data_IF_863891318166
#
_entry.id   IF_863891318166
#
_cell.length_a   1.000
_cell.length_b   1.000
_cell.length_c   1.000
_cell.angle_alpha   90.00
_cell.angle_beta   90.00
_cell.angle_gamma   90.00
#
_symmetry.space_group_name_H-M   'P 1'
#
loop_
_entity.id
_entity.type
_entity.pdbx_description
1 polymer ?
#
# COMPACT_ATOMS: atom_id res chain seq x y z
N UNK A 1 6.56 30.99 23.39
CA UNK A 1 7.22 30.18 23.32
C UNK A 1 8.92 30.04 22.78
N UNK A 2 10.02 29.66 22.89
CA UNK A 2 11.38 30.02 23.07
C UNK A 2 11.43 28.66 22.23
N UNK A 3 11.40 28.76 20.68
CA UNK A 3 11.62 27.06 19.97
C UNK A 3 13.39 26.90 20.14
N UNK A 4 13.64 26.06 20.72
CA UNK A 4 14.83 25.49 20.51
C UNK A 4 15.34 24.67 19.77
N UNK A 5 16.14 25.04 18.98
CA UNK A 5 16.98 24.82 17.60
C UNK A 5 17.28 23.48 17.82
N UNK A 6 17.92 22.98 19.08
CA UNK A 6 18.13 21.32 19.34
C UNK A 6 17.17 20.38 19.40
N UNK A 7 15.77 21.11 19.72
CA UNK A 7 15.08 20.10 19.40
C UNK A 7 14.24 19.71 17.82
N UNK A 8 14.39 21.26 17.30
CA UNK A 8 13.79 21.30 16.22
C UNK A 8 15.16 20.27 15.33
N UNK A 9 15.97 20.30 15.64
CA UNK A 9 16.90 18.92 14.72
C UNK A 9 17.07 18.08 14.76
N UNK A 10 16.61 17.48 15.98
CA UNK A 10 16.66 16.34 16.66
C UNK A 10 15.27 15.95 15.74
N UNK A 11 14.30 16.62 16.02
CA UNK A 11 13.27 16.22 15.39
C UNK A 11 13.07 16.23 13.62
N UNK A 12 13.45 16.99 13.28
CA UNK A 12 13.83 16.87 11.36
C UNK A 12 14.90 15.48 11.09
N UNK A 13 15.83 14.94 12.03
CA UNK A 13 16.80 14.21 11.88
C UNK A 13 15.87 12.57 11.79
N UNK A 14 14.81 12.88 13.26
CA UNK A 14 13.79 11.99 13.34
C UNK A 14 13.20 11.23 12.08
N UNK A 15 12.56 12.69 11.75
CA UNK A 15 11.80 12.19 10.66
C UNK A 15 12.30 11.83 9.45
N UNK A 16 13.15 12.50 8.88
CA UNK A 16 14.15 11.85 7.91
C UNK A 16 14.33 10.20 7.94
N UNK A 17 14.77 10.08 9.23
CA UNK A 17 15.29 8.48 9.23
C UNK A 17 13.53 7.63 9.41
N UNK A 18 12.71 7.78 10.00
CA UNK A 18 11.58 7.49 9.68
C UNK A 18 11.33 7.65 7.95
N UNK A 19 10.94 8.50 7.23
CA UNK A 19 10.71 8.69 5.44
C UNK A 19 11.69 7.19 4.89
N UNK A 20 12.97 7.43 5.52
CA UNK A 20 13.54 6.20 4.94
C UNK A 20 13.88 4.94 5.27
N UNK A 21 13.10 4.80 6.53
CA UNK A 21 12.54 3.67 6.74
C UNK A 21 11.27 2.53 6.17
N UNK A 22 10.25 3.97 5.50
CA UNK A 22 9.29 3.52 4.78
C UNK A 22 9.59 3.20 3.50
N UNK A 23 10.44 3.56 2.82
CA UNK A 23 11.28 3.40 1.59
C UNK A 23 10.95 1.90 0.86
N UNK A 24 11.57 1.20 1.71
CA UNK A 24 11.75 -0.01 1.27
C UNK A 24 10.60 -1.11 0.85
N UNK A 25 9.51 -0.75 1.81
CA UNK A 25 8.38 -1.13 2.31
C UNK A 25 7.64 -1.00 0.89
N UNK A 26 7.21 0.27 1.15
CA UNK A 26 6.63 1.36 -0.19
C UNK A 26 7.33 0.86 -1.98
N UNK A 27 8.36 0.74 -1.64
CA UNK A 27 9.72 0.10 -2.94
C UNK A 27 9.25 -1.41 -3.19
N UNK A 28 9.05 -2.44 -2.08
CA UNK A 28 8.81 -3.84 -1.88
C UNK A 28 7.15 -3.70 -2.69
N UNK A 29 6.58 -3.35 -2.09
CA UNK A 29 5.09 -3.54 -2.95
C UNK A 29 4.57 -3.45 -4.47
N UNK A 30 5.17 -2.38 -4.77
CA UNK A 30 5.47 -2.06 -6.24
C UNK A 30 6.08 -2.56 -6.89
N UNK A 31 6.84 -3.41 -6.51
CA UNK A 31 7.98 -4.40 -7.66
C UNK A 31 7.75 -5.69 -6.96
N UNK A 32 8.15 -5.96 -5.89
CA UNK A 32 7.88 -7.44 -5.77
C UNK A 32 6.54 -7.66 -5.26
N UNK A 33 5.60 -8.84 -5.89
CA UNK A 33 4.29 -9.54 -5.58
C UNK A 33 4.39 -10.39 -4.92
N UNK A 34 4.81 -9.71 -3.48
CA UNK A 34 4.46 -10.13 -2.08
C UNK A 34 3.77 -9.88 -1.54
N UNK A 35 2.89 -11.39 -1.12
CA UNK A 35 1.15 -11.48 -0.90
C UNK A 35 1.12 -10.35 0.36
N UNK A 36 0.23 -9.45 -0.20
CA UNK A 36 -0.02 -8.05 0.38
C UNK A 36 -1.26 -8.13 2.21
N UNK A 37 -2.12 -9.27 1.71
CA UNK A 37 -3.37 -9.50 2.29
C UNK A 37 -2.97 -9.33 3.64
N UNK A 38 -1.85 -9.77 4.96
CA UNK A 38 -1.86 -9.85 6.00
C UNK A 38 -1.32 -8.47 6.77
N UNK A 39 -1.07 -7.34 5.95
CA UNK A 39 -0.56 -6.31 6.37
C UNK A 39 -1.08 -5.62 6.35
N UNK A 40 -2.01 -5.23 5.63
CA UNK A 40 -2.89 -4.08 5.46
C UNK A 40 -3.79 -3.23 6.63
N UNK A 41 -4.21 -4.18 7.30
CA UNK A 41 -4.77 -3.74 8.83
C UNK A 41 -3.81 -2.75 9.75
N UNK A 42 -2.86 -3.05 9.82
CA UNK A 42 -1.80 -3.16 10.33
C UNK A 42 -1.59 -1.79 10.26
N UNK A 43 -1.43 -1.43 8.96
CA UNK A 43 -1.36 0.30 8.50
C UNK A 43 -2.44 0.98 8.58
N UNK A 44 -4.02 0.48 8.61
CA UNK A 44 -4.90 1.01 8.78
C UNK A 44 -4.56 1.59 10.74
N UNK A 45 -4.37 0.44 11.53
CA UNK A 45 -4.52 0.69 13.05
C UNK A 45 -3.24 2.00 13.03
N UNK A 46 -2.24 1.74 12.45
CA UNK A 46 -1.01 2.87 12.51
C UNK A 46 -1.60 4.48 12.02
N UNK A 47 -2.37 4.36 11.28
CA UNK A 47 -3.35 5.76 10.35
C UNK A 47 -4.05 6.27 11.71
N UNK A 48 -4.84 5.27 12.60
CA UNK A 48 -5.84 5.55 13.41
C UNK A 48 -4.63 5.96 14.55
N UNK A 49 -4.00 4.98 14.94
CA UNK A 49 -2.88 5.80 16.07
C UNK A 49 -2.32 7.31 16.08
N UNK A 50 -1.87 7.67 14.70
CA UNK A 50 -1.01 8.62 14.15
C UNK A 50 -1.97 9.97 14.73
N UNK A 51 -3.11 9.89 14.43
CA UNK A 51 -4.73 11.05 14.82
C UNK A 51 -4.75 10.78 16.02
N UNK A 52 -4.72 9.90 16.85
CA UNK A 52 -4.27 9.86 18.15
C UNK A 52 -3.26 10.54 18.62
N UNK A 53 -2.15 10.31 18.36
CA UNK A 53 -1.09 11.20 18.75
C UNK A 53 -0.87 12.49 18.02
N UNK A 54 -1.40 12.76 17.39
CA UNK A 54 -1.56 14.28 16.45
C UNK A 54 -2.71 14.80 17.61
N UNK A 55 -3.74 14.77 17.61
CA UNK A 55 -4.84 15.14 18.75
C UNK A 55 -4.01 15.56 19.79
N UNK A 56 -3.09 14.54 21.21
CA UNK A 56 -2.32 14.63 21.94
C UNK A 56 -1.31 15.54 21.78
N UNK A 57 -0.76 15.54 20.79
CA UNK A 57 0.09 16.85 20.16
C UNK A 57 -0.20 18.29 20.36
N UNK A 58 -1.57 18.24 19.65
CA UNK A 58 -2.16 19.65 19.78
C UNK A 58 -2.58 20.21 20.82
N UNK A 59 -3.13 19.19 22.10
CA UNK A 59 -3.27 19.55 23.21
C UNK A 59 -2.22 20.29 24.28
N UNK A 60 -0.99 19.60 24.27
CA UNK A 60 0.06 19.73 24.71
C UNK A 60 1.03 21.21 24.06
N UNK A 61 0.38 21.16 22.61
CA UNK A 61 1.12 22.36 21.94
C UNK A 61 2.43 22.18 21.78
N UNK A 62 3.22 20.53 21.51
CA UNK A 62 4.39 20.63 20.97
C UNK A 62 4.34 20.67 19.74
N UNK A 63 4.83 21.77 18.66
CA UNK A 63 5.02 21.81 17.44
C UNK A 63 5.71 20.42 16.76
N UNK A 64 6.54 20.53 17.31
CA UNK A 64 7.89 19.04 17.20
C UNK A 64 7.19 17.65 16.62
N UNK A 65 6.61 17.41 17.84
CA UNK A 65 5.12 15.98 17.80
C UNK A 65 4.47 16.17 16.87
N UNK A 66 3.80 17.20 16.92
CA UNK A 66 2.47 17.97 15.85
C UNK A 66 3.28 17.35 14.47
N UNK A 67 4.55 17.94 14.22
CA UNK A 67 4.96 17.92 12.90
C UNK A 67 5.31 16.24 11.95
N UNK A 68 5.83 15.75 13.45
CA UNK A 68 6.13 14.15 13.31
C UNK A 68 4.89 13.35 13.29
N UNK A 69 3.84 13.61 13.96
CA UNK A 69 2.57 12.77 13.38
C UNK A 69 2.32 13.16 12.52
N UNK A 70 1.83 14.03 11.81
CA UNK A 70 1.40 14.41 10.31
C UNK A 70 2.67 14.02 9.17
N UNK A 71 3.72 14.13 9.14
CA UNK A 71 4.77 12.68 8.57
C UNK A 71 4.38 11.17 8.53
N UNK A 72 4.36 11.16 10.15
CA UNK A 72 3.76 9.31 10.19
C UNK A 72 2.65 9.02 9.63
N UNK A 73 1.05 10.34 10.00
CA UNK A 73 -0.08 9.37 9.04
C UNK A 73 0.37 9.87 7.93
N UNK A 74 0.88 10.78 7.00
CA UNK A 74 1.31 11.09 5.87
C UNK A 74 1.85 9.48 4.89
N UNK A 75 2.75 9.28 5.52
CA UNK A 75 3.88 8.26 5.15
C UNK A 75 2.68 6.70 5.22
N UNK A 76 1.70 6.64 6.55
CA UNK A 76 0.95 5.41 6.81
C UNK A 76 0.15 5.40 5.26
N UNK A 77 -0.59 6.94 5.44
CA UNK A 77 -1.43 6.53 4.05
C UNK A 77 -1.12 6.25 2.76
N UNK A 78 -0.20 6.66 2.60
CA UNK A 78 0.42 6.71 1.53
C UNK A 78 0.98 5.28 1.27
N UNK A 79 1.81 4.31 1.86
CA UNK A 79 1.58 2.86 2.41
C UNK A 79 0.37 2.22 2.48
N UNK A 80 -0.50 2.88 2.95
CA UNK A 80 -1.95 2.08 2.47
C UNK A 80 -2.49 1.93 1.47
N UNK A 81 -2.54 3.11 0.81
CA UNK A 81 -2.90 3.27 -0.96
C UNK A 81 -2.12 3.27 -1.94
N UNK A 82 -0.83 2.53 -1.63
CA UNK A 82 -0.14 1.80 -2.30
C UNK A 82 -0.54 -0.19 -2.23
N UNK A 83 -1.08 -0.16 -1.13
CA UNK A 83 -1.49 -1.72 -0.60
C UNK A 83 -2.61 -1.34 -1.51
N UNK A 84 -3.71 -0.91 -1.46
CA UNK A 84 -5.08 -1.17 -2.07
C UNK A 84 -4.99 -0.86 -3.58
N UNK A 85 -4.04 -0.31 -3.96
CA UNK A 85 -3.99 0.08 -5.33
C UNK A 85 -3.29 -1.43 -5.85
N UNK A 86 -2.53 -2.01 -5.39
CA UNK A 86 -1.70 -3.17 -5.80
C UNK A 86 -2.68 -4.39 -5.72
N UNK A 87 -3.44 -4.43 -4.48
CA UNK A 87 -4.71 -4.94 -4.39
C UNK A 87 -5.56 -5.26 -5.53
N UNK A 88 -6.07 -4.18 -5.68
CA UNK A 88 -6.72 -4.34 -6.83
C UNK A 88 -6.46 -4.04 -8.10
N UNK A 89 -5.40 -3.73 -8.40
CA UNK A 89 -4.74 -4.84 -10.04
C UNK A 89 -4.34 -6.04 -10.05
N UNK A 90 -4.23 -6.86 -8.52
CA UNK A 90 -3.80 -8.08 -8.78
C UNK A 90 -5.28 -9.04 -8.79
N UNK A 91 -6.48 -7.89 -8.16
CA UNK A 91 -7.63 -8.81 -8.28
C UNK A 91 -8.15 -8.57 -9.98
N UNK A 92 -7.80 -7.50 -10.78
CA UNK A 92 -8.17 -7.14 -12.03
C UNK A 92 -7.01 -8.26 -13.00
N UNK A 93 -5.77 -8.56 -12.59
CA UNK A 93 -5.39 -9.56 -13.41
C UNK A 93 -5.55 -10.64 -13.37
N UNK A 94 -5.96 -11.27 -12.03
CA UNK A 94 -6.94 -12.59 -12.35
C UNK A 94 -8.22 -12.72 -12.87
N UNK A 95 -8.76 -11.51 -13.05
CA UNK A 95 -10.11 -11.80 -13.86
C UNK A 95 -9.62 -11.54 -15.27
N UNK A 96 -8.90 -11.19 -15.23
CA UNK A 96 -8.42 -10.93 -16.79
C UNK A 96 -8.15 -11.85 -17.60
N UNK A 97 -6.55 -12.64 -16.76
CA UNK A 97 -6.17 -14.37 -16.71
C UNK A 97 -7.34 -15.34 -16.87
N UNK A 98 -8.30 -15.63 -15.91
CA UNK A 98 -9.63 -15.88 -15.76
C UNK A 98 -10.32 -16.21 -17.31
N UNK A 99 -10.57 -15.10 -17.65
CA UNK A 99 -11.56 -14.65 -19.22
C UNK A 99 -10.39 -15.46 -19.89
N UNK A 100 -9.69 -14.80 -20.12
CA UNK A 100 -8.52 -15.10 -21.66
C UNK A 100 -8.52 -17.06 -21.55
N UNK A 101 -8.71 -17.73 -19.98
CA UNK A 101 -8.08 -18.91 -20.13
C UNK A 101 -9.35 -19.65 -20.53
N UNK A 102 -10.03 -19.15 -20.58
CA UNK A 102 -11.91 -19.36 -20.91
C UNK A 102 -11.92 -19.70 -22.49
N UNK A 103 -11.74 -18.31 -22.51
CA UNK A 103 -11.68 -18.10 -24.25
C UNK A 103 -11.02 -18.82 -24.93
N UNK A 104 -9.50 -19.55 -24.55
CA UNK A 104 -8.26 -20.52 -25.05
C UNK A 104 -9.48 -22.10 -24.64
N UNK A 105 -10.56 -22.02 -24.20
CA UNK A 105 -10.95 -23.28 -23.33
C UNK A 105 -12.20 -23.32 -24.79
N UNK A 106 -12.80 -22.27 -24.91
CA UNK A 106 -14.10 -22.43 -26.10
C UNK A 106 -13.53 -22.40 -27.35
N UNK A 107 -12.02 -22.30 -27.62
CA UNK A 107 -11.70 -22.21 -28.89
C UNK A 107 -10.81 -23.20 -29.42
N UNK A 108 -10.63 -24.23 -28.33
CA UNK A 108 -10.12 -25.39 -28.35
C UNK A 108 -11.31 -26.65 -28.52
N UNK A 109 -12.40 -26.78 -28.09
CA UNK A 109 -13.54 -27.31 -27.94
C UNK A 109 -14.34 -27.33 -29.14
N UNK A 110 -14.34 -26.04 -30.02
CA UNK A 110 -14.57 -25.79 -31.66
C UNK A 110 -13.56 -26.51 -32.24
N UNK A 111 -12.45 -26.59 -32.09
CA UNK A 111 -11.39 -27.37 -33.12
C UNK A 111 -11.76 -28.78 -33.23
N UNK A 112 -12.27 -29.51 -32.07
CA UNK A 112 -12.77 -30.64 -31.51
C UNK A 112 -13.67 -31.75 -32.48
N UNK A 113 -14.58 -30.55 -32.36
CA UNK A 113 -16.09 -30.46 -32.96
C UNK A 113 -15.98 -30.10 -34.59
N UNK A 114 -14.88 -29.54 -35.15
CA UNK A 114 -14.84 -29.56 -36.27
C UNK A 114 -14.40 -30.26 -37.33
N UNK A 115 -13.09 -30.74 -36.32
CA UNK A 115 -12.67 -32.20 -37.02
C UNK A 115 -13.70 -33.37 -37.13
N UNK A 116 -14.27 -33.64 -35.84
CA UNK A 116 -15.96 -34.63 -35.78
C UNK A 116 -16.40 -34.35 -37.10
N UNK A 117 -16.99 -33.35 -37.91
CA UNK A 117 -17.46 -33.59 -38.87
C UNK A 117 -17.09 -33.97 -40.04
N UNK A 118 -15.83 -34.06 -40.07
CA UNK A 118 -14.88 -34.48 -41.22
C UNK A 118 -15.05 -36.05 -41.81
N UNK A 119 -15.12 -36.42 -40.53
CA UNK A 119 -14.77 -38.02 -40.76
C UNK A 119 -16.01 -38.96 -40.71
N UNK A 120 -17.19 -38.49 -40.36
CA UNK A 120 -18.46 -39.31 -40.42
C UNK A 120 -19.33 -39.10 -42.33
#
# INVERSE_FOLDING_TARGET
MVYNLGWGILSIIANGLGIIGYLPEIYSIIIYNKKISITTHIWAIWVVSGFFALSYAMVIKDPYVIMSSCVGIALNLITLTVKYWRRNHEERMKIMNDIYKEDDLVEYEHYILHDHEEFV
#
